data_IF_732303955839
#
_entry.id   IF_732303955839
#
_cell.length_a   1.000
_cell.length_b   1.000
_cell.length_c   1.000
_cell.angle_alpha   90.00
_cell.angle_beta   90.00
_cell.angle_gamma   90.00
#
_symmetry.space_group_name_H-M   'P 1'
#
loop_
_entity.id
_entity.type
_entity.pdbx_description
1 polymer ?
2 water ?
#
# COMPACT_ATOMS: atom_id res chain seq x y z
N UNK A 2 -9.18 -15.39 4.62
CA UNK A 2 -9.09 -16.49 5.61
C UNK A 2 -7.69 -17.11 5.66
N UNK A 3 -7.10 -17.37 4.48
CA UNK A 3 -5.86 -18.14 4.39
C UNK A 3 -4.60 -17.29 4.20
N UNK A 4 -4.76 -15.98 3.99
CA UNK A 4 -3.65 -15.03 3.96
C UNK A 4 -3.97 -13.88 4.90
N UNK A 5 -2.96 -13.42 5.63
CA UNK A 5 -3.10 -12.30 6.54
C UNK A 5 -2.06 -11.24 6.16
N UNK A 6 -2.42 -9.97 6.33
CA UNK A 6 -1.54 -8.85 5.97
C UNK A 6 -1.39 -7.95 7.17
N UNK A 7 -0.17 -7.48 7.42
CA UNK A 7 0.08 -6.55 8.52
C UNK A 7 0.95 -5.41 8.01
N UNK A 8 0.41 -4.20 8.14
CA UNK A 8 1.15 -3.00 7.77
C UNK A 8 1.93 -2.40 8.93
N UNK A 9 3.05 -1.78 8.61
CA UNK A 9 3.81 -1.04 9.58
C UNK A 9 4.52 0.13 8.89
N UNK A 10 5.05 1.03 9.70
CA UNK A 10 5.84 2.15 9.21
C UNK A 10 5.17 3.50 9.28
N UNK A 11 3.90 3.54 9.66
CA UNK A 11 3.20 4.80 9.78
C UNK A 11 3.80 5.67 10.86
N UNK A 12 3.49 6.95 10.82
CA UNK A 12 3.91 7.84 11.85
C UNK A 12 3.43 9.24 11.61
N UNK A 13 3.96 10.16 12.39
CA UNK A 13 3.70 11.57 12.29
C UNK A 13 4.97 12.21 11.75
N UNK A 14 4.85 12.90 10.62
CA UNK A 14 5.98 13.55 9.96
C UNK A 14 5.63 14.99 9.60
N UNK A 15 6.65 15.73 9.20
CA UNK A 15 6.45 17.09 8.73
C UNK A 15 6.34 17.14 7.22
N UNK A 16 5.67 18.16 6.72
CA UNK A 16 5.62 18.37 5.29
C UNK A 16 7.01 18.34 4.65
N UNK A 17 7.15 17.57 3.58
CA UNK A 17 8.42 17.34 2.91
C UNK A 17 9.06 16.00 3.21
N UNK A 18 8.68 15.41 4.35
CA UNK A 18 9.34 14.18 4.79
C UNK A 18 9.00 12.96 3.90
N UNK A 19 9.79 11.90 4.10
CA UNK A 19 9.60 10.60 3.50
C UNK A 19 9.20 9.55 4.56
N UNK A 20 8.51 8.51 4.13
CA UNK A 20 8.19 7.35 4.96
C UNK A 20 8.20 6.14 4.08
N UNK A 21 8.63 5.02 4.65
CA UNK A 21 8.56 3.73 4.04
C UNK A 21 7.60 2.88 4.85
N UNK A 22 6.55 2.45 4.18
CA UNK A 22 5.60 1.54 4.75
C UNK A 22 5.90 0.13 4.28
N UNK A 23 5.57 -0.83 5.13
CA UNK A 23 5.76 -2.24 4.79
C UNK A 23 4.45 -2.97 5.00
N UNK A 24 4.21 -3.97 4.15
CA UNK A 24 3.08 -4.86 4.25
C UNK A 24 3.60 -6.28 4.24
N UNK A 25 3.49 -6.93 5.39
CA UNK A 25 3.98 -8.29 5.55
C UNK A 25 2.84 -9.26 5.42
N UNK A 26 3.00 -10.23 4.51
CA UNK A 26 1.99 -11.23 4.23
C UNK A 26 2.37 -12.54 4.90
N UNK A 27 1.39 -13.28 5.39
CA UNK A 27 1.61 -14.60 5.97
C UNK A 27 0.49 -15.53 5.53
N UNK A 28 0.78 -16.83 5.54
CA UNK A 28 -0.19 -17.83 5.15
C UNK A 28 0.09 -18.38 3.77
N UNK A 29 -0.99 -18.76 3.08
CA UNK A 29 -0.89 -19.42 1.78
C UNK A 29 -0.68 -18.37 0.68
N UNK A 30 0.52 -17.81 0.62
CA UNK A 30 0.82 -16.67 -0.27
C UNK A 30 1.39 -17.12 -1.62
N UNK A 31 1.35 -16.21 -2.59
CA UNK A 31 1.86 -16.43 -3.95
C UNK A 31 2.32 -15.10 -4.52
N UNK A 32 3.63 -14.97 -4.73
CA UNK A 32 4.27 -13.67 -5.00
C UNK A 32 3.65 -12.92 -6.19
N UNK A 33 3.32 -13.63 -7.29
CA UNK A 33 2.74 -12.87 -8.40
C UNK A 33 1.34 -12.27 -8.18
N UNK A 34 0.58 -12.74 -7.19
CA UNK A 34 -0.73 -12.14 -6.97
C UNK A 34 -0.60 -10.67 -6.54
N UNK A 35 -1.56 -9.88 -6.97
CA UNK A 35 -1.53 -8.45 -6.73
C UNK A 35 -1.56 -8.10 -5.26
N UNK A 36 -0.68 -7.15 -4.91
CA UNK A 36 -0.65 -6.53 -3.61
C UNK A 36 -0.77 -5.03 -3.86
N UNK A 37 -1.73 -4.40 -3.18
CA UNK A 37 -1.99 -2.99 -3.43
C UNK A 37 -2.04 -2.25 -2.11
N UNK A 38 -1.59 -1.01 -2.18
CA UNK A 38 -1.78 -0.04 -1.11
C UNK A 38 -2.93 0.89 -1.47
N UNK A 39 -3.80 1.09 -0.49
CA UNK A 39 -4.91 2.04 -0.53
C UNK A 39 -4.72 3.05 0.61
N UNK A 40 -5.42 4.18 0.53
CA UNK A 40 -5.43 5.09 1.66
C UNK A 40 -6.82 5.64 1.83
N UNK A 41 -7.11 6.01 3.07
CA UNK A 41 -8.39 6.59 3.40
C UNK A 41 -8.14 7.77 4.34
N UNK A 42 -8.35 8.97 3.80
CA UNK A 42 -8.18 10.21 4.56
C UNK A 42 -9.38 10.41 5.46
N UNK A 43 -9.22 11.22 6.53
CA UNK A 43 -10.34 11.53 7.38
C UNK A 43 -11.50 12.14 6.58
N UNK A 44 -12.68 11.58 6.75
CA UNK A 44 -13.85 12.11 6.04
C UNK A 44 -13.92 11.79 4.55
N UNK A 45 -13.07 10.87 4.10
CA UNK A 45 -13.04 10.50 2.69
C UNK A 45 -13.14 8.99 2.54
N UNK A 46 -13.27 8.54 1.30
CA UNK A 46 -13.35 7.12 1.00
C UNK A 46 -11.98 6.50 0.66
N UNK A 47 -11.91 5.18 0.74
CA UNK A 47 -10.67 4.47 0.37
C UNK A 47 -10.36 4.69 -1.10
N UNK A 48 -9.08 4.88 -1.41
CA UNK A 48 -8.63 5.10 -2.75
C UNK A 48 -7.28 4.44 -3.01
N UNK A 49 -7.10 3.94 -4.22
CA UNK A 49 -5.88 3.28 -4.63
C UNK A 49 -4.71 4.25 -4.56
N UNK A 50 -3.57 3.74 -4.12
CA UNK A 50 -2.30 4.45 -4.10
C UNK A 50 -1.27 3.83 -5.05
N UNK A 51 -1.00 2.55 -4.88
CA UNK A 51 0.01 1.87 -5.70
C UNK A 51 -0.18 0.37 -5.57
N UNK A 52 0.30 -0.38 -6.55
CA UNK A 52 0.20 -1.82 -6.45
C UNK A 52 1.25 -2.49 -7.34
N UNK A 53 1.43 -3.78 -7.08
CA UNK A 53 2.42 -4.58 -7.79
C UNK A 53 1.86 -5.99 -7.96
N UNK A 54 2.07 -6.54 -9.16
CA UNK A 54 1.60 -7.89 -9.45
C UNK A 54 2.29 -8.43 -10.68
N UNK A 55 2.06 -9.70 -10.93
CA UNK A 55 2.64 -10.39 -12.09
C UNK A 55 3.92 -11.12 -11.78
N UNK A 56 4.30 -11.99 -12.70
CA UNK A 56 5.52 -12.73 -12.57
C UNK A 56 6.74 -11.80 -12.55
N UNK A 57 6.74 -10.78 -13.41
CA UNK A 57 7.83 -9.78 -13.45
C UNK A 57 7.75 -8.63 -12.42
N UNK A 58 6.66 -8.56 -11.64
CA UNK A 58 6.50 -7.51 -10.63
C UNK A 58 6.26 -6.13 -11.22
N UNK A 59 5.16 -6.01 -11.95
CA UNK A 59 4.79 -4.76 -12.61
C UNK A 59 4.08 -3.85 -11.61
N UNK A 60 4.55 -2.61 -11.51
CA UNK A 60 3.99 -1.62 -10.61
C UNK A 60 3.02 -0.70 -11.31
N UNK A 61 2.02 -0.24 -10.55
CA UNK A 61 1.08 0.78 -10.96
C UNK A 61 0.92 1.80 -9.85
N UNK A 62 0.73 3.06 -10.23
CA UNK A 62 0.64 4.17 -9.28
C UNK A 62 -0.52 5.07 -9.59
N UNK A 63 -1.19 5.54 -8.55
CA UNK A 63 -2.21 6.56 -8.70
C UNK A 63 -1.65 7.90 -9.09
N UNK A 64 -2.46 8.70 -9.80
CA UNK A 64 -2.07 10.06 -10.14
C UNK A 64 -1.66 10.88 -8.90
N UNK A 65 -2.32 10.60 -7.77
CA UNK A 65 -2.09 11.34 -6.54
C UNK A 65 -0.68 11.25 -6.02
N UNK A 66 0.07 10.20 -6.40
CA UNK A 66 1.43 10.01 -5.92
C UNK A 66 2.47 9.96 -7.03
N UNK A 67 2.07 10.37 -8.25
CA UNK A 67 2.98 10.60 -9.38
C UNK A 67 4.26 11.27 -8.98
N UNK A 68 5.37 10.57 -9.23
CA UNK A 68 6.70 11.08 -9.00
C UNK A 68 7.14 11.11 -7.54
N UNK A 69 6.32 10.54 -6.64
CA UNK A 69 6.60 10.59 -5.21
C UNK A 69 6.65 9.24 -4.53
N UNK A 70 6.31 8.18 -5.25
CA UNK A 70 6.13 6.88 -4.64
C UNK A 70 6.92 5.82 -5.39
N UNK A 71 7.37 4.82 -4.65
CA UNK A 71 7.95 3.63 -5.22
C UNK A 71 7.43 2.42 -4.46
N UNK A 72 6.88 1.46 -5.18
CA UNK A 72 6.46 0.20 -4.62
C UNK A 72 7.44 -0.89 -5.05
N UNK A 73 7.72 -1.81 -4.12
CA UNK A 73 8.61 -2.91 -4.42
C UNK A 73 8.17 -4.13 -3.62
N UNK A 74 8.66 -5.31 -4.01
CA UNK A 74 8.34 -6.54 -3.26
C UNK A 74 9.58 -7.35 -2.98
N UNK A 75 9.61 -7.97 -1.80
CA UNK A 75 10.68 -8.90 -1.43
C UNK A 75 10.01 -10.23 -1.17
N UNK A 76 10.11 -11.11 -2.17
CA UNK A 76 9.44 -12.39 -2.13
C UNK A 76 9.95 -13.22 -0.97
N UNK A 77 11.24 -13.16 -0.67
CA UNK A 77 11.78 -13.95 0.44
C UNK A 77 11.18 -13.57 1.80
N UNK A 78 10.94 -12.28 2.01
CA UNK A 78 10.34 -11.82 3.28
C UNK A 78 8.80 -11.68 3.20
N UNK A 79 8.24 -12.07 2.06
CA UNK A 79 6.79 -11.97 1.82
C UNK A 79 6.27 -10.58 2.15
N UNK A 80 7.04 -9.57 1.76
CA UNK A 80 6.75 -8.19 2.14
C UNK A 80 6.74 -7.28 0.91
N UNK A 81 5.78 -6.36 0.91
CA UNK A 81 5.70 -5.30 -0.10
C UNK A 81 5.94 -3.95 0.59
N UNK A 82 6.75 -3.11 -0.02
CA UNK A 82 7.11 -1.80 0.53
C UNK A 82 6.55 -0.68 -0.29
N UNK A 83 6.12 0.39 0.38
CA UNK A 83 5.74 1.62 -0.29
C UNK A 83 6.57 2.74 0.27
N UNK A 84 7.44 3.32 -0.56
CA UNK A 84 8.19 4.50 -0.21
C UNK A 84 7.44 5.71 -0.69
N UNK A 85 7.17 6.65 0.20
CA UNK A 85 6.49 7.88 -0.12
C UNK A 85 7.47 9.02 0.17
N UNK A 86 7.71 9.89 -0.80
CA UNK A 86 8.58 11.06 -0.62
C UNK A 86 7.77 12.36 -0.74
N UNK A 87 8.34 13.45 -0.27
CA UNK A 87 7.73 14.76 -0.40
C UNK A 87 6.28 14.75 0.07
N UNK A 88 6.09 14.22 1.27
CA UNK A 88 4.75 14.13 1.83
C UNK A 88 4.16 15.50 2.10
N UNK A 89 2.85 15.58 2.02
CA UNK A 89 2.09 16.83 2.18
C UNK A 89 0.90 16.58 3.10
N UNK A 90 0.32 17.59 3.74
CA UNK A 90 -0.84 17.35 4.61
C UNK A 90 -1.98 16.54 3.98
N UNK A 91 -2.20 16.73 2.69
CA UNK A 91 -3.24 16.03 1.95
C UNK A 91 -2.99 14.53 1.82
N UNK A 92 -1.79 14.08 2.19
CA UNK A 92 -1.45 12.65 2.22
C UNK A 92 -1.83 11.99 3.55
N UNK A 93 -2.31 12.75 4.50
CA UNK A 93 -2.69 12.21 5.80
C UNK A 93 -3.84 11.21 5.63
N UNK A 94 -3.69 9.99 6.17
CA UNK A 94 -4.65 8.91 5.91
C UNK A 94 -4.22 7.64 6.63
N UNK A 95 -5.17 6.72 6.75
CA UNK A 95 -4.84 5.32 7.04
C UNK A 95 -4.43 4.67 5.73
N UNK A 96 -3.21 4.14 5.69
CA UNK A 96 -2.69 3.40 4.52
C UNK A 96 -2.84 1.91 4.81
N UNK A 97 -3.54 1.21 3.92
CA UNK A 97 -3.78 -0.21 4.12
C UNK A 97 -3.35 -0.98 2.89
N UNK A 98 -2.90 -2.20 3.12
CA UNK A 98 -2.61 -3.07 2.04
C UNK A 98 -3.67 -4.17 1.88
N UNK A 99 -3.77 -4.63 0.65
CA UNK A 99 -4.81 -5.56 0.25
C UNK A 99 -4.28 -6.51 -0.81
N UNK A 100 -4.88 -7.68 -0.88
CA UNK A 100 -4.50 -8.64 -1.91
C UNK A 100 -5.72 -9.39 -2.42
N UNK A 101 -5.48 -10.14 -3.49
CA UNK A 101 -6.56 -10.82 -4.22
C UNK A 101 -5.92 -11.97 -5.00
N UNK A 102 -6.72 -12.96 -5.40
CA UNK A 102 -6.19 -14.18 -6.06
C UNK A 102 -6.11 -14.00 -7.58
N UNK A 103 -5.40 -12.96 -7.99
CA UNK A 103 -5.21 -12.61 -9.38
C UNK A 103 -3.95 -11.78 -9.47
N UNK A 104 -3.27 -11.86 -10.59
CA UNK A 104 -2.11 -11.03 -10.83
C UNK A 104 -2.45 -9.61 -11.19
N UNK A 105 -3.72 -9.35 -11.53
CA UNK A 105 -4.08 -8.01 -12.00
C UNK A 105 -4.21 -6.99 -10.87
N UNK A 106 -3.47 -5.90 -11.00
CA UNK A 106 -3.53 -4.79 -10.05
C UNK A 106 -4.66 -3.87 -10.48
N UNK A 107 -5.70 -3.86 -9.68
CA UNK A 107 -6.91 -3.09 -9.92
C UNK A 107 -7.06 -1.97 -8.91
N UNK A 108 -7.81 -0.93 -9.27
CA UNK A 108 -7.93 0.23 -8.42
C UNK A 108 -9.15 0.28 -7.51
N UNK A 109 -10.15 -0.56 -7.75
CA UNK A 109 -11.31 -0.55 -6.90
C UNK A 109 -11.05 -1.33 -5.60
N UNK A 110 -11.32 -0.72 -4.44
CA UNK A 110 -11.17 -1.52 -3.21
C UNK A 110 -12.09 -2.76 -3.14
N UNK A 111 -13.20 -2.72 -3.87
CA UNK A 111 -14.24 -3.75 -3.75
C UNK A 111 -13.80 -5.10 -4.29
N UNK A 112 -12.74 -5.10 -5.10
CA UNK A 112 -12.29 -6.33 -5.74
C UNK A 112 -11.11 -7.00 -5.03
N UNK A 113 -10.77 -6.50 -3.83
CA UNK A 113 -9.76 -7.13 -2.97
C UNK A 113 -10.45 -7.71 -1.74
N UNK A 114 -10.37 -9.03 -1.54
CA UNK A 114 -11.05 -9.63 -0.39
C UNK A 114 -10.24 -9.64 0.91
N UNK A 115 -8.93 -9.45 0.83
CA UNK A 115 -8.05 -9.59 1.98
C UNK A 115 -7.38 -8.24 2.23
N UNK A 116 -7.51 -7.75 3.47
CA UNK A 116 -7.02 -6.44 3.90
C UNK A 116 -6.24 -6.54 5.19
N UNK A 117 -5.24 -5.68 5.33
CA UNK A 117 -4.67 -5.41 6.65
C UNK A 117 -5.51 -4.40 7.41
N UNK A 118 -5.12 -4.17 8.65
CA UNK A 118 -5.80 -3.21 9.53
C UNK A 118 -5.40 -1.76 9.28
N UNK A 119 -4.30 -1.57 8.58
CA UNK A 119 -3.81 -0.26 8.21
C UNK A 119 -2.76 0.32 9.13
N UNK A 120 -2.07 1.35 8.63
CA UNK A 120 -1.10 2.09 9.40
C UNK A 120 -1.33 3.58 9.08
N UNK A 121 -1.38 4.41 10.11
CA UNK A 121 -1.67 5.83 9.92
C UNK A 121 -0.44 6.63 9.56
N UNK A 122 -0.60 7.48 8.55
CA UNK A 122 0.41 8.47 8.18
C UNK A 122 -0.22 9.84 8.38
N UNK A 123 0.36 10.65 9.26
CA UNK A 123 -0.12 12.00 9.50
C UNK A 123 1.00 12.95 9.15
N UNK A 124 0.67 13.94 8.32
CA UNK A 124 1.65 14.91 7.83
C UNK A 124 1.23 16.28 8.32
N UNK A 125 2.04 16.91 9.17
CA UNK A 125 1.73 18.28 9.65
C UNK A 125 2.54 19.33 8.90
N UNK A 126 2.07 20.57 8.92
CA UNK A 126 2.83 21.72 8.37
C UNK A 126 3.30 22.66 9.49
#
# INVERSE_FOLDING_TARGET
MAEVQLVESGGGLVQTGDSLRLSCAASGRTYTPYAMAWFRQAPGKEREFVAGIGGIDGTAAYADSVRGRATISRDSAKKTVYLQMNSLKPEDTAVYSCATRASMQVLTSPRVYPIWGRGTQVTVSSHHHHHH
#
